data_IF_825610525520
#
_entry.id   IF_825610525520
#
_cell.length_a   1.000
_cell.length_b   1.000
_cell.length_c   1.000
_cell.angle_alpha   90.00
_cell.angle_beta   90.00
_cell.angle_gamma   90.00
#
_symmetry.space_group_name_H-M   'P 1'
#
loop_
_entity.id
_entity.type
_entity.pdbx_description
1 polymer ?
#
# COMPACT_ATOMS: atom_id res chain seq x y z
N UNK A 1 2.32 -11.34 -18.94
CA UNK A 1 1.38 -10.04 -18.06
C UNK A 1 1.55 -10.07 -16.61
N UNK A 2 1.74 -9.16 -15.82
CA UNK A 2 1.85 -8.72 -14.11
C UNK A 2 0.23 -8.50 -13.97
N UNK A 3 -0.25 -9.22 -12.83
CA UNK A 3 -1.91 -8.58 -12.21
C UNK A 3 -1.61 -7.56 -11.23
N UNK A 4 -2.89 -6.56 -11.82
CA UNK A 4 -2.53 -5.65 -10.67
C UNK A 4 -3.51 -6.14 -9.66
N UNK A 5 -3.01 -6.36 -8.22
CA UNK A 5 -3.91 -6.70 -7.05
C UNK A 5 -4.47 -5.68 -5.78
N UNK A 6 -5.38 -5.52 -5.96
CA UNK A 6 -5.86 -4.53 -4.65
C UNK A 6 -6.12 -5.41 -3.97
N UNK A 7 -5.52 -4.97 -2.76
CA UNK A 7 -5.91 -5.73 -1.23
C UNK A 7 -6.22 -4.52 -0.30
N UNK A 8 -7.32 -4.42 0.45
CA UNK A 8 -7.88 -3.58 1.27
C UNK A 8 -9.06 -4.57 2.62
N UNK A 9 -9.26 -3.76 3.44
CA UNK A 9 -9.96 -4.37 4.42
C UNK A 9 -11.27 -3.20 3.81
N UNK A 10 -12.08 -3.65 3.78
CA UNK A 10 -13.42 -2.31 3.89
C UNK A 10 -14.57 -2.46 4.60
N UNK A 11 -15.34 -1.89 4.84
CA UNK A 11 -16.48 -1.63 6.14
C UNK A 11 -18.18 -2.17 4.78
N UNK A 12 -18.78 -2.71 5.71
CA UNK A 12 -20.10 -3.07 4.88
C UNK A 12 -20.58 -2.44 3.83
N UNK A 13 -20.35 -0.64 4.03
CA UNK A 13 -21.05 -0.39 3.38
C UNK A 13 -19.74 0.71 2.68
N UNK A 14 -18.70 -0.27 2.27
CA UNK A 14 -17.88 -0.21 1.46
C UNK A 14 -16.55 1.64 1.70
N UNK A 15 -16.52 1.49 2.84
CA UNK A 15 -15.28 2.53 3.04
C UNK A 15 -14.18 1.82 3.22
N UNK A 16 -13.29 2.54 3.27
CA UNK A 16 -11.64 1.84 3.71
C UNK A 16 -11.00 2.55 4.69
N UNK A 17 -11.72 3.57 5.20
CA UNK A 17 -11.26 4.07 6.68
C UNK A 17 -12.45 5.21 6.96
N UNK A 18 -12.50 4.92 8.48
CA UNK A 18 -13.90 6.40 8.99
C UNK A 18 -12.74 7.80 8.74
N UNK A 19 -13.46 8.26 9.43
CA UNK A 19 -13.10 9.98 9.54
C UNK A 19 -11.64 10.36 9.87
N UNK A 20 -10.99 11.23 9.54
CA UNK A 20 -9.61 11.62 10.00
C UNK A 20 -8.82 10.14 9.70
N UNK A 21 -8.69 9.66 8.63
CA UNK A 21 -8.23 8.46 8.01
C UNK A 21 -8.62 7.54 9.47
N UNK A 22 -9.21 7.19 9.98
CA UNK A 22 -10.01 6.17 11.83
C UNK A 22 -9.71 4.65 10.78
N UNK A 23 -8.36 3.84 11.54
CA UNK A 23 -8.91 2.13 11.52
C UNK A 23 -9.43 1.36 12.10
N UNK A 24 -9.99 1.99 13.34
CA UNK A 24 -10.26 1.96 14.54
C UNK A 24 -11.50 0.41 14.05
N UNK A 25 -11.81 0.17 12.80
CA UNK A 25 -12.69 -0.70 12.44
C UNK A 25 -12.46 -2.06 12.37
N UNK A 26 -10.94 -1.86 11.69
CA UNK A 26 -10.24 -3.18 11.42
C UNK A 26 -9.89 -4.13 12.82
N UNK A 27 -9.85 -5.42 12.51
CA UNK A 27 -10.29 -6.37 13.55
C UNK A 27 -9.10 -7.20 13.17
N UNK A 28 -8.20 -7.31 14.25
CA UNK A 28 -7.06 -8.34 14.03
C UNK A 28 -7.45 -9.78 14.53
N UNK A 29 -7.67 -10.40 12.98
CA UNK A 29 -7.82 -12.08 13.13
C UNK A 29 -6.39 -12.46 12.60
N UNK A 30 -5.73 -13.19 13.55
CA UNK A 30 -4.16 -14.06 13.08
C UNK A 30 -4.46 -15.14 12.01
N UNK A 31 -5.33 -15.72 11.63
CA UNK A 31 -6.11 -16.51 10.48
C UNK A 31 -6.40 -16.41 9.78
N UNK A 32 -6.65 -14.71 9.44
CA UNK A 32 -7.09 -14.28 8.53
C UNK A 32 -5.63 -13.62 7.63
N UNK A 33 -4.83 -12.32 8.70
CA UNK A 33 -3.52 -12.35 8.79
C UNK A 33 -2.74 -13.80 8.39
N UNK A 34 -2.37 -14.72 8.69
CA UNK A 34 -1.51 -15.68 8.17
C UNK A 34 -1.58 -15.74 6.72
N UNK A 35 -3.13 -16.05 6.53
CA UNK A 35 -3.22 -16.61 5.32
C UNK A 35 -3.47 -15.70 4.29
N UNK A 36 -3.78 -14.51 4.26
CA UNK A 36 -3.81 -13.41 3.49
C UNK A 36 -2.40 -12.99 3.42
N UNK A 37 -1.46 -12.93 4.08
CA UNK A 37 0.01 -12.60 4.50
C UNK A 37 0.91 -13.41 3.58
N UNK A 38 0.75 -14.77 3.53
CA UNK A 38 0.95 -15.65 3.09
C UNK A 38 0.40 -16.29 1.37
N UNK A 39 -0.78 -15.34 1.02
CA UNK A 39 -0.87 -15.79 -0.30
C UNK A 39 -0.27 -14.34 -0.99
N UNK A 40 -0.94 -13.52 -0.09
CA UNK A 40 -0.23 -11.75 -0.70
C UNK A 40 1.36 -11.92 -1.17
N UNK A 41 2.12 -12.63 -0.23
CA UNK A 41 3.58 -12.62 -0.41
C UNK A 41 4.00 -13.67 -1.22
N UNK A 42 3.32 -14.60 -1.86
CA UNK A 42 3.79 -15.30 -3.23
C UNK A 42 3.00 -14.90 -4.27
N UNK A 43 2.46 -14.01 -4.19
CA UNK A 43 2.10 -13.82 -5.87
C UNK A 43 2.38 -11.90 -5.93
N UNK A 44 2.72 -11.50 -5.34
CA UNK A 44 2.96 -9.54 -5.67
C UNK A 44 4.51 -9.64 -4.86
N UNK A 45 5.55 -8.80 -5.76
CA UNK A 45 6.46 -8.11 -5.54
C UNK A 45 6.82 -7.08 -5.36
N UNK A 46 6.23 -6.09 -5.40
CA UNK A 46 5.66 -4.36 -5.62
C UNK A 46 4.95 -4.49 -5.04
N UNK A 47 4.81 -3.39 -3.99
CA UNK A 47 3.69 -2.81 -3.26
C UNK A 47 3.70 -1.06 -4.20
N UNK A 48 2.25 -1.18 -4.26
CA UNK A 48 1.73 0.59 -5.00
C UNK A 48 1.03 1.07 -3.88
N UNK A 49 1.64 2.81 -3.76
CA UNK A 49 0.80 3.19 -2.93
C UNK A 49 0.88 4.51 -3.34
N UNK A 50 -0.52 5.51 -2.29
CA UNK A 50 -0.89 6.95 -2.58
C UNK A 50 0.14 7.87 -1.82
N UNK A 51 0.64 9.15 -2.67
CA UNK A 51 0.97 10.02 -1.56
C UNK A 51 0.66 10.13 -0.40
N UNK A 52 -0.87 9.99 -0.51
CA UNK A 52 -1.24 10.83 0.99
C UNK A 52 -1.41 9.37 1.82
N UNK A 53 -1.38 8.17 1.87
CA UNK A 53 -1.24 6.95 2.64
C UNK A 53 -0.04 6.68 3.25
N UNK A 54 1.21 7.27 2.16
CA UNK A 54 2.71 6.95 2.47
C UNK A 54 3.02 7.37 3.99
N UNK A 55 3.12 8.22 4.33
CA UNK A 55 3.15 8.62 6.19
C UNK A 55 3.13 8.49 6.99
N UNK A 56 1.59 7.49 7.40
CA UNK A 56 0.72 6.89 8.05
C UNK A 56 1.14 4.98 7.81
N UNK A 57 1.35 4.73 6.53
CA UNK A 57 1.75 3.41 6.49
C UNK A 57 3.42 3.35 7.06
N UNK A 58 3.80 4.10 6.38
CA UNK A 58 5.43 4.69 7.41
C UNK A 58 5.72 4.34 8.69
N UNK A 59 4.95 5.11 9.52
CA UNK A 59 4.84 5.16 10.39
C UNK A 59 4.43 3.92 10.97
N UNK A 60 3.63 3.45 11.15
CA UNK A 60 3.27 1.61 11.16
C UNK A 60 4.44 0.77 10.57
N UNK A 61 4.57 0.44 9.98
CA UNK A 61 5.03 -0.81 9.42
C UNK A 61 6.96 -0.85 9.84
N UNK A 62 6.87 0.37 9.63
CA UNK A 62 8.59 0.60 10.08
C UNK A 62 9.16 0.08 11.68
N UNK A 63 7.91 0.21 12.55
CA UNK A 63 8.03 -0.36 14.07
C UNK A 63 7.37 -1.61 14.57
N UNK A 64 6.80 -2.03 13.41
CA UNK A 64 6.02 -3.42 13.60
C UNK A 64 6.34 -4.64 13.19
N UNK A 65 6.34 -5.86 13.87
CA UNK A 65 6.71 -7.09 14.44
C UNK A 65 6.74 -7.68 13.04
N UNK A 66 7.07 -9.07 12.72
CA UNK A 66 7.17 -10.03 12.37
C UNK A 66 6.86 -10.40 10.90
N UNK A 67 6.54 -11.33 10.16
CA UNK A 67 7.08 -11.61 9.05
C UNK A 67 5.78 -10.89 7.97
N UNK A 68 5.22 -10.27 8.24
CA UNK A 68 3.86 -9.66 7.24
C UNK A 68 5.15 -8.13 7.30
N UNK A 69 5.62 -7.61 8.57
CA UNK A 69 6.23 -6.35 8.66
C UNK A 69 7.23 -6.08 7.68
N UNK A 70 8.09 -7.25 7.94
CA UNK A 70 9.44 -7.51 7.40
C UNK A 70 8.89 -7.77 5.57
N UNK A 71 8.17 -8.38 5.36
CA UNK A 71 8.03 -8.12 4.20
C UNK A 71 7.54 -6.95 3.65
N UNK A 72 6.79 -5.96 4.05
CA UNK A 72 6.10 -4.78 3.51
C UNK A 72 7.10 -3.78 3.70
N UNK A 73 8.26 -3.43 4.87
CA UNK A 73 9.49 -2.67 4.71
C UNK A 73 10.49 -3.31 3.72
N UNK A 74 10.93 -4.04 3.59
CA UNK A 74 11.73 -5.30 2.15
C UNK A 74 11.35 -5.18 1.10
N UNK A 75 9.84 -4.78 0.61
CA UNK A 75 9.53 -4.88 -0.72
C UNK A 75 9.72 -4.02 -1.24
N UNK A 76 9.74 -3.96 -2.70
CA UNK A 76 9.67 -2.18 -3.35
C UNK A 76 8.61 -1.30 -3.54
N UNK A 77 8.40 -0.42 -3.17
CA UNK A 77 7.23 0.42 -2.99
C UNK A 77 7.09 1.54 -4.63
N UNK A 78 6.20 1.62 -5.04
CA UNK A 78 5.92 2.67 -6.08
C UNK A 78 4.55 3.55 -5.32
N UNK A 79 4.95 5.32 -5.11
CA UNK A 79 4.42 5.77 -4.86
C UNK A 79 3.74 6.92 -5.90
N UNK A 80 2.34 6.67 -5.60
CA UNK A 80 1.53 7.56 -6.93
C UNK A 80 1.81 8.85 -6.38
N UNK A 81 2.02 10.01 -7.68
CA UNK A 81 1.55 11.24 -7.00
C UNK A 81 1.71 12.08 -8.32
N UNK A 82 0.89 13.54 -7.99
CA UNK A 82 0.97 14.34 -9.12
C UNK A 82 2.11 15.48 -9.03
N UNK A 83 2.33 15.41 -7.38
CA UNK A 83 3.47 15.80 -7.02
C UNK A 83 4.83 15.29 -7.29
N UNK A 84 5.51 15.72 -8.46
CA UNK A 84 7.36 15.44 -8.67
C UNK A 84 8.13 15.70 -7.57
N UNK A 85 7.61 17.04 -6.15
CA UNK A 85 8.61 17.22 -5.77
C UNK A 85 8.58 16.33 -4.26
N UNK A 86 7.80 15.43 -4.29
CA UNK A 86 7.31 14.92 -3.07
C UNK A 86 8.43 13.51 -2.44
N UNK A 87 8.59 14.27 -1.55
CA UNK A 87 9.43 13.08 -0.74
C UNK A 87 8.65 11.62 -0.48
N UNK A 88 9.75 10.57 -0.99
CA UNK A 88 9.29 9.22 -0.34
C UNK A 88 10.22 8.25 0.41
N UNK A 89 11.35 9.04 0.90
CA UNK A 89 12.50 8.51 1.68
C UNK A 89 12.08 8.31 3.21
N UNK A 90 10.62 8.50 3.53
CA UNK A 90 10.21 8.24 5.06
C UNK A 90 10.03 6.56 4.89
N UNK A 91 9.73 5.22 4.07
CA UNK A 91 9.35 4.28 3.38
C UNK A 91 10.88 3.59 2.56
N UNK A 92 11.17 2.99 3.45
CA UNK A 92 12.91 2.54 2.76
C UNK A 92 11.93 1.26 1.23
N UNK A 93 12.80 1.22 0.63
CA UNK A 93 12.65 0.52 -0.72
C UNK A 93 11.49 1.38 -1.36
N UNK A 94 11.16 3.04 -1.60
CA UNK A 94 10.52 3.43 -2.00
C UNK A 94 10.63 4.74 -3.19
N UNK A 95 10.18 4.42 -4.36
CA UNK A 95 10.34 5.20 -5.57
C UNK A 95 8.93 6.30 -6.15
N UNK A 96 9.26 7.29 -6.31
CA UNK A 96 8.22 8.17 -6.84
C UNK A 96 7.99 8.31 -8.57
N UNK A 97 6.86 7.27 -8.32
CA UNK A 97 5.87 7.51 -10.03
C UNK A 97 5.04 9.10 -10.39
N UNK A 98 5.76 9.76 -10.47
CA UNK A 98 4.98 11.30 -10.65
C UNK A 98 4.50 11.50 -12.26
N UNK A 99 3.10 11.91 -11.71
CA UNK A 99 2.40 12.07 -13.30
C UNK A 99 0.54 11.19 -12.96
N UNK A 100 0.29 11.40 -14.55
CA UNK A 100 -1.20 10.99 -14.35
C UNK A 100 -1.01 9.16 -14.55
N UNK A 101 -1.67 8.47 -14.13
CA UNK A 101 -1.34 7.10 -13.67
C UNK A 101 -2.85 6.37 -15.07
N UNK A 102 -3.75 7.66 -15.27
CA UNK A 102 -4.23 7.07 -16.54
C UNK A 102 -3.24 6.47 -17.40
N UNK A 103 -3.76 5.58 -18.52
CA UNK A 103 -2.97 5.64 -19.93
C UNK A 103 -3.41 7.21 -21.17
N UNK A 104 -1.92 7.28 -21.11
CA UNK A 104 -1.31 8.40 -21.98
C UNK A 104 -2.20 7.80 -23.68
N UNK A 105 -3.42 8.16 -23.49
CA UNK A 105 -4.28 8.26 -24.79
C UNK A 105 -3.87 8.78 -26.16
N UNK A 106 -2.74 8.14 -26.41
CA UNK A 106 -2.02 8.65 -27.66
C UNK A 106 -2.92 8.28 -28.84
N UNK A 107 -3.96 9.54 -29.09
CA UNK A 107 -4.79 10.37 -30.17
C UNK A 107 -4.10 11.14 -30.40
N UNK A 108 -3.84 10.31 -31.97
CA UNK A 108 -3.53 11.31 -33.03
C UNK A 108 -2.62 12.56 -33.39
#
# INVERSE_FOLDING_TARGET
>A
MRPLIIFSDVTVDGFMAGPDNDLGFMADDPQLGDKLTGELRSVADTIIVGRKSLPEMAGYWTTADGELAAWMNATPKVVLSTDSGFDVGGWENSTLAAGDVAPRNETG
#
